data_IF_204402430745
#
_entry.id   IF_204402430745
#
_cell.length_a   1.000
_cell.length_b   1.000
_cell.length_c   1.000
_cell.angle_alpha   90.00
_cell.angle_beta   90.00
_cell.angle_gamma   90.00
#
_symmetry.space_group_name_H-M   'P 1'
#
loop_
_entity.id
_entity.type
_entity.pdbx_description
1 polymer ?
#
# COMPACT_ATOMS: atom_id res chain seq x y z
N UNK A 1 3.14 -20.67 8.63
CA UNK A 1 2.93 -18.61 9.74
C UNK A 1 1.79 -17.95 9.15
N UNK A 2 0.67 -18.28 9.67
CA UNK A 2 -0.69 -17.92 9.18
C UNK A 2 -1.36 -16.73 9.57
N UNK A 3 -1.05 -15.87 10.39
CA UNK A 3 -1.36 -14.69 11.03
C UNK A 3 -0.39 -12.93 10.89
N UNK A 4 0.04 -12.85 9.65
CA UNK A 4 -0.05 -11.42 9.15
C UNK A 4 -1.12 -10.35 9.59
N UNK A 5 -0.43 -9.57 10.81
CA UNK A 5 -1.35 -9.07 11.52
C UNK A 5 -1.24 -7.52 11.16
N UNK A 6 -2.36 -7.07 10.93
CA UNK A 6 -2.27 -5.67 10.70
C UNK A 6 -1.13 -5.26 10.85
N UNK A 7 -0.39 -5.10 12.17
CA UNK A 7 0.71 -4.29 12.53
C UNK A 7 1.81 -5.35 11.57
N UNK A 8 2.25 -6.19 11.18
CA UNK A 8 3.18 -6.50 10.42
C UNK A 8 3.03 -5.49 9.08
N UNK A 9 1.97 -5.94 8.58
CA UNK A 9 1.59 -5.08 7.30
C UNK A 9 1.88 -3.61 6.91
N UNK A 10 1.49 -3.07 8.13
CA UNK A 10 2.00 -1.54 8.51
C UNK A 10 3.65 -1.35 8.47
N UNK A 11 4.04 -2.29 9.28
CA UNK A 11 5.61 -2.11 9.46
C UNK A 11 6.31 -2.66 8.19
N UNK A 12 5.83 -3.48 7.54
CA UNK A 12 6.53 -3.75 5.92
C UNK A 12 6.26 -2.32 5.08
N UNK A 13 4.60 -2.01 4.64
CA UNK A 13 4.63 -0.84 4.26
C UNK A 13 5.38 0.35 4.27
N UNK A 14 5.40 0.86 5.82
CA UNK A 14 6.15 1.65 6.77
C UNK A 14 7.90 1.75 5.83
N UNK A 15 8.32 0.37 6.27
CA UNK A 15 9.80 0.18 6.00
C UNK A 15 10.01 0.67 4.43
N UNK A 16 9.28 0.23 3.67
CA UNK A 16 9.64 0.81 2.01
C UNK A 16 8.98 2.24 1.79
N UNK A 17 7.95 3.13 2.15
CA UNK A 17 7.60 4.59 2.14
C UNK A 17 8.95 5.10 3.29
N UNK A 18 9.76 4.80 3.74
CA UNK A 18 10.68 5.45 4.83
C UNK A 18 11.24 5.34 3.68
N UNK A 19 12.00 3.97 2.83
CA UNK A 19 13.31 4.49 2.26
C UNK A 19 12.83 4.73 0.44
N UNK A 20 11.53 5.30 0.68
CA UNK A 20 10.78 5.60 -0.99
C UNK A 20 10.74 4.50 -1.81
N UNK A 21 10.88 3.44 -1.55
CA UNK A 21 10.01 2.43 -2.34
C UNK A 21 8.62 2.66 -2.22
N UNK A 22 7.94 3.52 -3.02
CA UNK A 22 6.45 3.76 -2.78
C UNK A 22 5.67 2.34 -3.82
N UNK A 23 6.45 1.70 -5.00
CA UNK A 23 5.85 0.82 -6.07
C UNK A 23 5.65 -0.36 -5.23
N UNK A 24 6.37 -1.06 -3.97
CA UNK A 24 6.91 -1.92 -3.19
C UNK A 24 5.87 -1.98 -2.09
N UNK A 25 5.82 -0.60 -1.64
CA UNK A 25 4.36 -0.40 -0.53
C UNK A 25 3.17 -0.71 -1.18
N UNK A 26 2.49 -0.27 -2.31
CA UNK A 26 1.57 -0.19 -3.12
C UNK A 26 1.51 -1.73 -3.40
N UNK A 27 2.47 -2.59 -3.71
CA UNK A 27 2.14 -3.83 -3.86
C UNK A 27 1.58 -4.54 -2.43
N UNK A 28 2.36 -4.38 -1.37
CA UNK A 28 2.21 -5.12 -0.31
C UNK A 28 0.66 -4.45 0.00
N UNK A 29 0.60 -3.06 0.21
CA UNK A 29 -0.98 -2.81 0.21
C UNK A 29 -1.95 -3.85 -0.66
N UNK A 30 -1.67 -3.74 -1.78
CA UNK A 30 -2.59 -4.87 -2.80
C UNK A 30 -2.42 -6.11 -1.89
N UNK A 31 -1.17 -6.53 -1.63
CA UNK A 31 -1.45 -8.41 -1.05
C UNK A 31 -1.95 -8.40 0.36
N UNK A 32 -1.87 -7.11 0.81
CA UNK A 32 -2.79 -7.06 2.02
C UNK A 32 -4.52 -7.19 1.96
N UNK A 33 -4.85 -6.37 0.88
CA UNK A 33 -6.14 -6.35 0.87
C UNK A 33 -6.57 -7.89 0.01
N UNK A 34 -5.59 -8.66 -0.89
CA UNK A 34 -5.62 -9.89 -1.18
C UNK A 34 -5.73 -11.00 -0.08
N UNK A 35 -5.40 -10.29 1.07
CA UNK A 35 -5.34 -11.52 2.13
C UNK A 35 -6.66 -11.28 3.09
N UNK A 36 -7.64 -10.22 2.70
CA UNK A 36 -8.43 -10.19 3.63
C UNK A 36 -8.74 -9.34 4.81
N UNK A 37 -7.10 -8.37 4.77
CA UNK A 37 -6.28 -7.84 6.05
C UNK A 37 -7.08 -6.27 5.41
N UNK A 38 -8.12 -5.76 6.72
CA UNK A 38 -8.33 -4.61 6.54
C UNK A 38 -7.13 -3.82 7.19
N UNK A 39 -6.94 -2.52 6.03
CA UNK A 39 -6.10 -1.39 6.52
C UNK A 39 -6.47 -0.87 7.19
N UNK A 40 -5.70 0.02 8.13
CA UNK A 40 -5.77 1.25 9.29
C UNK A 40 -5.57 2.17 8.70
N UNK A 41 -5.92 3.43 9.25
CA UNK A 41 -5.54 4.86 9.00
C UNK A 41 -4.13 5.54 8.67
N UNK A 42 -3.40 4.11 9.65
CA UNK A 42 -1.66 4.34 9.06
C UNK A 42 -1.65 4.09 8.08
N UNK A 43 -2.15 2.63 7.68
CA UNK A 43 -1.35 1.93 6.29
C UNK A 43 -2.01 3.10 4.90
N UNK A 44 -3.10 3.75 4.57
CA UNK A 44 -3.57 4.05 4.06
C UNK A 44 -2.75 6.16 3.95
N UNK A 45 -2.53 6.34 5.05
CA UNK A 45 -1.61 7.79 5.42
C UNK A 45 0.09 7.30 4.56
N UNK A 46 -0.04 6.55 4.96
CA UNK A 46 1.73 5.85 4.17
C UNK A 46 1.75 5.37 2.85
N UNK A 47 0.86 4.86 2.23
CA UNK A 47 0.41 5.13 0.42
C UNK A 47 0.05 6.67 0.15
N UNK A 48 -0.39 6.89 0.52
CA UNK A 48 -1.34 8.11 -0.09
C UNK A 48 -0.03 9.01 -0.77
N UNK A 49 1.28 9.61 -0.33
CA UNK A 49 2.21 9.95 -1.22
C UNK A 49 2.59 8.77 -2.06
N UNK A 50 2.59 7.77 -1.90
CA UNK A 50 3.01 7.18 -3.50
C UNK A 50 1.76 7.13 -4.50
N UNK A 51 0.52 6.72 -3.99
CA UNK A 51 -0.30 6.96 -4.82
C UNK A 51 -0.20 8.78 -5.79
N UNK A 52 -0.03 9.66 -4.75
CA UNK A 52 0.42 11.04 -5.48
C UNK A 52 1.52 10.74 -6.24
N UNK A 53 2.14 10.32 -5.96
CA UNK A 53 3.61 10.18 -7.19
C UNK A 53 3.43 9.44 -7.74
N UNK A 54 2.37 8.08 -7.95
CA UNK A 54 2.34 6.96 -9.10
C UNK A 54 0.85 7.68 -9.88
N UNK A 55 0.31 8.48 -9.23
CA UNK A 55 -0.90 9.07 -9.90
C UNK A 55 -0.80 9.49 -11.57
N UNK A 56 0.40 10.01 -11.72
CA UNK A 56 0.92 10.07 -13.16
C UNK A 56 1.33 8.94 -14.28
N UNK A 57 0.67 7.00 -13.55
CA UNK A 57 1.20 6.11 -14.14
C UNK A 57 -0.59 6.05 -15.06
N UNK A 58 -0.56 5.34 -16.40
CA UNK A 58 -1.96 5.07 -17.25
C UNK A 58 -2.53 4.22 -16.44
N UNK A 59 -1.93 3.67 -14.98
CA UNK A 59 -2.90 2.29 -14.16
C UNK A 59 -3.94 2.87 -13.80
N UNK A 60 -4.46 4.09 -13.52
CA UNK A 60 -5.77 4.53 -12.89
C UNK A 60 -7.06 5.55 -14.12
N UNK A 61 -6.29 5.11 -15.06
CA UNK A 61 -7.17 5.75 -16.33
C UNK A 61 -8.24 4.91 -16.80
N UNK A 62 -8.68 3.72 -16.03
CA UNK A 62 -9.40 2.85 -16.34
C UNK A 62 -10.36 2.76 -15.42
N UNK A 63 -10.68 3.39 -14.34
CA UNK A 63 -11.76 3.49 -13.66
C UNK A 63 -12.53 4.40 -13.10
N UNK A 64 -12.32 5.30 -14.19
CA UNK A 64 -13.16 7.12 -14.54
C UNK A 64 -13.89 6.76 -16.11
N UNK A 65 -14.27 5.80 -16.81
CA UNK A 65 -15.09 5.52 -17.86
C UNK A 65 -16.28 4.32 -17.65
#
# INVERSE_FOLDING_TARGET
MPDRDVMTWNSMIGGYVDNGRFEEALRLFTMMLTSNVVPNKFTFGSVMPGCAKLGSLPWLSGCIS
#
